data_IF_757756013440
#
_entry.id   IF_757756013440
#
_cell.length_a   1.000
_cell.length_b   1.000
_cell.length_c   1.000
_cell.angle_alpha   90.00
_cell.angle_beta   90.00
_cell.angle_gamma   90.00
#
_symmetry.space_group_name_H-M   'P 1'
#
loop_
_entity.id
_entity.type
_entity.pdbx_description
1 polymer ?
#
# COMPACT_ATOMS: atom_id res chain seq x y z
N UNK A 1 -10.62 3.60 46.03
CA UNK A 1 -9.94 2.56 46.46
C UNK A 1 -8.53 2.29 46.02
N UNK A 2 -7.40 1.54 47.03
CA UNK A 2 -6.26 2.10 47.10
C UNK A 2 -5.64 0.49 46.40
N UNK A 3 -4.95 0.35 45.43
CA UNK A 3 -4.86 -0.84 45.15
C UNK A 3 -3.05 -1.25 45.59
N UNK A 4 -3.00 -2.55 46.46
CA UNK A 4 -1.69 -2.64 47.15
C UNK A 4 -1.07 -3.64 46.38
N UNK A 5 -0.11 -3.68 46.06
CA UNK A 5 0.83 -4.85 44.90
C UNK A 5 1.76 -5.14 45.87
N UNK A 6 1.65 -6.90 46.02
CA UNK A 6 2.67 -8.09 47.28
C UNK A 6 3.57 -8.17 45.89
N UNK A 7 4.00 -7.96 45.19
CA UNK A 7 4.96 -8.02 43.53
C UNK A 7 6.27 -7.98 44.19
N UNK A 8 7.16 -8.96 44.35
CA UNK A 8 8.50 -8.76 44.66
C UNK A 8 9.55 -8.83 44.15
N UNK A 9 9.22 -8.92 43.19
CA UNK A 9 10.03 -8.20 41.91
C UNK A 9 9.55 -7.13 40.94
N UNK A 10 11.19 -6.24 40.45
CA UNK A 10 10.54 -5.36 39.98
C UNK A 10 9.96 -5.34 38.31
N UNK A 11 9.11 -4.74 37.93
CA UNK A 11 8.88 -4.89 36.68
C UNK A 11 10.16 -4.53 35.36
N UNK A 12 10.00 -5.49 34.57
CA UNK A 12 11.64 -4.88 34.40
C UNK A 12 11.72 -4.24 32.57
N UNK A 13 10.56 -4.52 32.26
CA UNK A 13 10.03 -4.08 30.94
C UNK A 13 8.82 -3.81 30.94
N UNK A 14 8.15 -2.09 30.01
CA UNK A 14 6.98 -2.18 30.49
C UNK A 14 6.25 -3.24 29.33
N UNK A 15 4.76 -3.50 29.30
CA UNK A 15 3.90 -4.22 28.87
C UNK A 15 3.77 -3.47 27.48
N UNK A 16 4.06 -4.08 26.55
CA UNK A 16 3.52 -3.60 24.96
C UNK A 16 2.57 -3.68 24.64
N UNK A 17 1.92 -2.55 23.86
CA UNK A 17 0.82 -2.49 23.18
C UNK A 17 0.31 -3.58 22.37
N UNK A 18 -0.94 -4.41 23.27
CA UNK A 18 -0.91 -5.56 22.73
C UNK A 18 -1.63 -5.77 21.43
N UNK A 19 -1.98 -4.87 20.50
CA UNK A 19 -2.34 -4.56 19.32
C UNK A 19 -1.34 -4.53 18.05
N UNK A 20 -0.32 -3.93 18.45
CA UNK A 20 1.00 -3.68 17.74
C UNK A 20 1.35 -4.08 16.53
N UNK A 21 1.65 -5.41 16.66
CA UNK A 21 1.30 -6.41 15.70
C UNK A 21 0.15 -6.42 14.55
N UNK A 22 -0.86 -6.18 14.83
CA UNK A 22 -2.00 -5.61 13.93
C UNK A 22 -1.80 -4.45 12.83
N UNK A 23 -1.57 -3.51 13.93
CA UNK A 23 -2.09 -2.38 13.34
C UNK A 23 -0.64 -2.03 12.96
N UNK A 24 0.69 -2.24 13.06
CA UNK A 24 1.90 -1.77 12.41
C UNK A 24 2.10 -2.48 11.45
N UNK A 25 1.44 -3.98 11.00
CA UNK A 25 1.64 -4.83 9.92
C UNK A 25 0.56 -3.98 8.90
N UNK A 26 -0.78 -3.31 9.33
CA UNK A 26 -1.64 -2.84 8.50
C UNK A 26 -0.98 -1.69 7.86
N UNK A 27 -0.11 -0.88 8.50
CA UNK A 27 0.56 0.61 8.65
C UNK A 27 1.64 0.20 7.17
N UNK A 28 2.27 -0.85 7.38
CA UNK A 28 3.23 -0.77 7.03
C UNK A 28 3.16 -1.75 5.08
N UNK A 29 1.88 -2.30 5.16
CA UNK A 29 1.50 -2.45 4.00
C UNK A 29 0.66 -1.51 3.26
N UNK A 30 -0.22 -0.21 4.21
CA UNK A 30 -0.77 0.87 2.85
C UNK A 30 0.30 2.01 3.01
N UNK A 31 1.17 2.14 4.16
CA UNK A 31 2.27 3.50 3.71
C UNK A 31 1.21 4.82 3.66
N UNK A 32 0.18 5.09 4.33
CA UNK A 32 -0.29 6.24 3.84
C UNK A 32 0.24 7.47 4.14
N UNK A 33 1.11 7.66 5.19
CA UNK A 33 1.60 9.11 5.65
C UNK A 33 2.83 9.10 4.91
N UNK A 34 3.64 8.72 4.10
CA UNK A 34 4.62 8.38 3.49
C UNK A 34 4.25 9.06 1.74
N UNK A 35 4.98 10.26 1.25
CA UNK A 35 5.21 10.52 -0.08
C UNK A 35 4.91 9.72 -0.57
N UNK A 36 4.24 9.06 -2.47
CA UNK A 36 4.43 8.22 -2.96
C UNK A 36 6.06 8.24 -3.62
N UNK A 37 6.78 9.31 -3.74
CA UNK A 37 8.26 8.87 -3.92
C UNK A 37 9.57 8.78 -2.91
N UNK A 38 8.86 8.46 -1.54
CA UNK A 38 9.22 8.00 -0.20
C UNK A 38 9.09 6.94 -0.06
N UNK A 39 7.74 6.34 -0.65
CA UNK A 39 7.55 4.77 -0.02
C UNK A 39 8.63 3.75 -0.12
N UNK A 40 8.65 3.06 1.41
CA UNK A 40 10.02 1.74 1.23
C UNK A 40 9.25 0.64 -0.32
N UNK A 41 10.24 -0.16 -0.57
CA UNK A 41 9.81 -1.11 -1.32
C UNK A 41 8.86 -2.35 -0.39
N UNK A 42 7.99 -2.45 0.03
CA UNK A 42 7.31 -3.12 1.07
C UNK A 42 5.54 -2.85 0.87
N UNK A 43 4.89 -4.26 1.46
CA UNK A 43 3.33 -3.80 1.27
C UNK A 43 2.97 -3.78 0.05
N UNK A 44 1.96 -2.59 -0.36
CA UNK A 44 1.43 -2.17 -1.84
C UNK A 44 2.54 -1.70 -3.12
N UNK A 45 3.27 -1.13 -2.39
CA UNK A 45 4.71 -0.41 -3.21
C UNK A 45 4.72 -1.87 -4.05
N UNK A 46 5.56 -2.24 -3.10
CA UNK A 46 6.43 -3.91 -3.63
C UNK A 46 5.63 -4.74 -4.73
N UNK A 47 4.07 -4.46 -3.96
CA UNK A 47 3.38 -5.59 -4.86
C UNK A 47 3.21 -5.07 -6.69
N UNK A 48 2.90 -3.61 -6.23
CA UNK A 48 2.80 -2.93 -7.82
C UNK A 48 4.35 -3.23 -8.83
N UNK A 49 5.40 -3.07 -7.65
CA UNK A 49 6.77 -3.19 -8.65
C UNK A 49 7.24 -4.25 -8.97
N UNK A 50 6.68 -5.85 -7.79
CA UNK A 50 6.80 -6.89 -8.74
C UNK A 50 5.57 -7.30 -9.86
N UNK A 51 4.76 -6.96 -9.97
CA UNK A 51 4.03 -6.96 -11.15
C UNK A 51 3.84 -6.46 -12.08
N UNK A 52 4.79 -5.14 -11.97
CA UNK A 52 4.85 -3.95 -13.20
C UNK A 52 6.35 -3.87 -13.75
N UNK A 53 6.59 -3.80 -14.85
CA UNK A 53 5.89 -3.66 -16.03
C UNK A 53 5.09 -4.56 -16.74
N UNK A 54 4.01 -4.49 -17.16
CA UNK A 54 3.17 -5.41 -18.38
C UNK A 54 3.61 -5.15 -19.66
N UNK A 55 3.76 -6.29 -20.27
CA UNK A 55 3.90 -5.67 -21.76
C UNK A 55 3.52 -7.17 -22.44
N UNK A 56 2.96 -6.83 -23.95
CA UNK A 56 2.53 -7.39 -24.81
C UNK A 56 3.67 -8.42 -25.26
N UNK A 57 3.25 -9.42 -26.17
CA UNK A 57 4.39 -10.05 -27.00
C UNK A 57 5.23 -9.84 -27.47
N UNK A 58 4.91 -8.59 -28.44
CA UNK A 58 5.61 -8.04 -29.32
C UNK A 58 6.35 -6.52 -28.70
N UNK A 59 6.44 -6.53 -27.30
CA UNK A 59 7.12 -5.48 -26.61
C UNK A 59 6.66 -3.52 -27.02
N UNK A 60 5.98 -3.76 -27.85
CA UNK A 60 5.49 -2.72 -28.58
C UNK A 60 4.39 -1.85 -27.54
N UNK A 61 3.76 -2.18 -26.99
CA UNK A 61 3.20 -1.68 -25.12
C UNK A 61 3.68 -2.13 -24.16
N UNK A 62 4.14 -1.13 -23.21
CA UNK A 62 4.54 -1.29 -21.92
C UNK A 62 3.65 -0.45 -20.89
N UNK A 63 2.71 -1.27 -19.93
CA UNK A 63 2.12 -0.94 -19.16
C UNK A 63 3.03 -0.08 -17.92
N UNK A 64 3.46 0.96 -17.47
CA UNK A 64 4.50 1.38 -16.18
C UNK A 64 3.56 1.45 -15.09
N UNK A 65 4.00 1.22 -13.47
CA UNK A 65 3.69 1.44 -12.44
C UNK A 65 4.17 3.05 -12.13
N UNK A 66 3.00 3.98 -11.84
CA UNK A 66 3.99 5.36 -11.24
C UNK A 66 3.78 5.96 -9.84
N UNK A 67 2.71 5.21 -9.50
CA UNK A 67 2.20 5.44 -8.01
C UNK A 67 1.03 4.93 -7.90
N UNK A 68 0.06 4.45 -6.16
CA UNK A 68 -0.78 4.61 -6.04
C UNK A 68 -1.38 5.53 -4.88
N UNK A 69 -2.78 5.20 -4.57
CA UNK A 69 -2.92 6.31 -3.77
C UNK A 69 -4.61 5.59 -3.34
N UNK A 70 -4.69 6.46 -1.97
CA UNK A 70 -5.56 5.12 -1.12
C UNK A 70 -6.85 6.62 -0.83
N UNK A 71 -7.66 6.55 -1.18
CA UNK A 71 -8.55 7.99 -0.69
C UNK A 71 -9.66 7.64 0.25
N UNK A 72 -10.75 8.33 0.88
CA UNK A 72 -11.07 8.37 1.86
C UNK A 72 -12.44 7.08 2.11
N UNK A 73 -13.14 6.38 3.16
CA UNK A 73 -13.74 5.67 3.16
C UNK A 73 -14.65 6.18 2.64
N UNK A 74 -15.78 5.60 2.33
CA UNK A 74 -17.41 6.26 1.91
C UNK A 74 -18.28 6.48 3.06
N UNK A 75 -17.84 6.07 4.03
CA UNK A 75 -18.76 5.40 5.68
C UNK A 75 -18.52 5.30 6.55
N UNK A 76 -18.57 5.96 7.51
CA UNK A 76 -17.73 5.72 8.97
C UNK A 76 -18.30 3.42 9.34
N UNK A 77 -17.32 3.29 10.31
CA UNK A 77 -17.34 2.02 11.35
C UNK A 77 -18.80 1.69 11.22
N UNK A 78 -19.42 3.06 11.85
CA UNK A 78 -21.09 2.13 12.63
C UNK A 78 -21.70 2.19 12.02
N UNK A 79 -21.67 3.53 10.38
CA UNK A 79 -22.63 3.17 9.28
C UNK A 79 -22.69 1.65 8.77
N UNK A 80 -21.49 1.25 8.51
CA UNK A 80 -21.11 -0.04 7.82
C UNK A 80 -21.52 -1.22 8.58
N UNK A 81 -21.41 -1.40 10.42
CA UNK A 81 -22.09 -2.29 11.27
C UNK A 81 -23.57 -1.80 11.00
N UNK A 82 -24.18 -1.29 10.94
CA UNK A 82 -25.67 -0.45 10.87
C UNK A 82 -26.16 -1.50 9.99
N UNK A 83 -26.07 -0.51 8.44
CA UNK A 83 -26.07 -1.65 7.48
C UNK A 83 -25.34 -2.75 6.61
N UNK A 84 -24.61 -3.68 7.37
CA UNK A 84 -24.01 -4.85 7.22
C UNK A 84 -23.73 -4.60 5.75
N UNK A 85 -22.69 -3.59 6.27
CA UNK A 85 -21.38 -3.31 5.05
C UNK A 85 -19.86 -3.27 5.03
N UNK A 86 -19.29 -3.84 4.49
CA UNK A 86 -18.19 -3.70 4.31
C UNK A 86 -17.14 -1.95 4.24
N UNK A 87 -16.99 -1.83 5.67
CA UNK A 87 -15.60 -0.56 5.76
C UNK A 87 -14.63 -0.43 5.21
N UNK A 88 -14.11 0.13 4.15
CA UNK A 88 -13.36 0.13 3.01
C UNK A 88 -12.98 1.59 2.03
N UNK A 89 -11.39 1.42 2.20
CA UNK A 89 -11.26 2.88 1.35
C UNK A 89 -10.65 2.25 -0.51
N UNK A 90 -11.09 3.24 -1.40
CA UNK A 90 -10.72 3.09 -2.78
C UNK A 90 -9.01 3.14 -2.85
N UNK A 91 -8.56 2.31 -3.35
CA UNK A 91 -7.28 1.97 -4.53
C UNK A 91 -6.91 2.34 -5.37
N UNK A 92 -6.73 3.82 -5.79
CA UNK A 92 -6.27 4.31 -6.89
C UNK A 92 -4.56 3.65 -7.31
N UNK A 93 -4.55 3.27 -8.75
CA UNK A 93 -3.11 3.77 -9.06
C UNK A 93 -3.15 4.44 -10.38
N UNK A 94 -2.14 4.94 -10.47
CA UNK A 94 -1.68 5.76 -11.41
C UNK A 94 -0.80 4.68 -12.50
N UNK A 95 -1.29 4.94 -13.77
CA UNK A 95 -0.38 4.07 -14.86
C UNK A 95 -0.07 4.78 -15.73
N UNK A 96 1.25 4.26 -16.46
CA UNK A 96 1.61 5.28 -17.71
C UNK A 96 1.86 4.03 -19.19
N UNK A 97 1.39 4.28 -20.30
CA UNK A 97 1.47 3.33 -20.93
C UNK A 97 2.19 4.03 -21.81
N UNK A 98 3.36 3.04 -22.18
CA UNK A 98 4.59 3.56 -23.37
C UNK A 98 4.38 2.33 -24.37
N UNK A 99 4.42 3.51 -25.68
CA UNK A 99 4.07 2.47 -27.05
C UNK A 99 5.48 2.52 -27.51
N UNK A 100 6.39 1.59 -28.06
CA UNK A 100 7.04 1.56 -28.43
C UNK A 100 6.86 1.75 -29.95
N UNK A 101 8.05 1.63 -30.66
CA UNK A 101 8.43 1.58 -32.30
C UNK A 101 9.64 0.95 -32.62
N UNK A 102 9.73 -0.07 -33.17
CA UNK A 102 11.06 -0.53 -34.06
C UNK A 102 11.28 -0.10 -34.70
N UNK A 103 12.40 0.56 -35.02
CA UNK A 103 13.72 1.40 -35.90
C UNK A 103 14.86 0.91 -36.43
N UNK A 104 14.77 0.27 -37.21
CA UNK A 104 16.39 -0.78 -37.56
C UNK A 104 17.05 -1.54 -36.48
N UNK A 105 15.67 -1.98 -36.32
CA UNK A 105 15.51 -3.37 -35.14
C UNK A 105 15.77 -3.05 -33.76
N UNK A 106 16.02 -1.45 -33.26
CA UNK A 106 15.90 -0.87 -32.39
C UNK A 106 14.46 -0.92 -31.64
N UNK A 107 14.24 -0.94 -30.28
CA UNK A 107 12.81 -0.57 -30.35
C UNK A 107 12.96 0.65 -29.38
N UNK A 108 12.16 1.52 -29.33
CA UNK A 108 12.44 2.90 -28.37
C UNK A 108 10.95 3.16 -28.54
N UNK A 109 10.72 4.37 -26.96
CA UNK A 109 9.76 5.13 -27.00
C UNK A 109 9.11 6.26 -28.05
N UNK A 110 8.05 5.81 -28.43
CA UNK A 110 7.59 7.08 -29.67
C UNK A 110 6.97 8.02 -29.00
N UNK A 111 6.08 7.31 -27.56
CA UNK A 111 5.20 7.60 -27.00
C UNK A 111 4.80 7.51 -25.46
N UNK A 112 4.56 8.49 -24.64
CA UNK A 112 4.08 7.88 -23.41
C UNK A 112 2.65 8.74 -22.81
N UNK A 113 1.91 8.05 -22.68
CA UNK A 113 0.18 8.51 -22.26
C UNK A 113 -0.27 7.93 -20.61
#
# INVERSE_FOLDING_TARGET
>A
MKQISFGKLEQGMEMPHLLDIQTQAFEALLQTDAAAHEREDVGLERVFKDLFPITDVHENFSLEFVRYSLGEPKYTVEECIERDMTYSAPLKATLQLVINEEVNGVKRPRNII
#
